data_IF_616826077808
#
_entry.id   IF_616826077808
#
_cell.length_a   1.000
_cell.length_b   1.000
_cell.length_c   1.000
_cell.angle_alpha   90.00
_cell.angle_beta   90.00
_cell.angle_gamma   90.00
#
_symmetry.space_group_name_H-M   'P 1'
#
loop_
_entity.id
_entity.type
_entity.pdbx_description
1 polymer ?
#
# COMPACT_ATOMS: atom_id res chain seq x y z
N UNK A 1 4.83 15.61 -29.98
CA UNK A 1 5.95 14.26 -30.77
C UNK A 1 6.14 13.96 -29.84
N UNK A 2 5.96 12.44 -29.40
CA UNK A 2 5.97 11.38 -28.73
C UNK A 2 7.40 10.57 -28.86
N UNK A 3 8.36 10.05 -28.09
CA UNK A 3 9.47 9.16 -27.73
C UNK A 3 9.04 8.08 -28.20
N UNK A 4 8.02 7.57 -27.96
CA UNK A 4 7.26 6.41 -28.26
C UNK A 4 6.24 5.65 -27.95
N UNK A 5 5.59 4.99 -28.42
CA UNK A 5 4.78 3.88 -27.72
C UNK A 5 4.47 2.67 -28.73
N UNK A 6 4.30 1.00 -27.67
CA UNK A 6 3.96 0.23 -28.43
C UNK A 6 2.76 0.46 -28.74
N UNK A 7 2.27 -0.10 -30.14
CA UNK A 7 0.86 -0.41 -30.65
C UNK A 7 0.62 -1.49 -30.62
N UNK A 8 -0.80 -2.18 -30.10
CA UNK A 8 -1.03 -3.24 -30.75
C UNK A 8 -2.38 -3.20 -31.04
N UNK A 9 -2.71 -3.55 -31.92
CA UNK A 9 -4.30 -3.76 -33.16
C UNK A 9 -4.59 -5.31 -32.38
N UNK A 10 -6.36 -4.86 -31.76
CA UNK A 10 -7.16 -5.42 -30.91
C UNK A 10 -8.78 -5.43 -31.94
N UNK A 11 -9.04 -6.37 -32.79
CA UNK A 11 -10.72 -6.47 -33.01
C UNK A 11 -10.50 -5.06 -33.22
N UNK A 12 -9.63 -4.59 -34.64
CA UNK A 12 -9.70 -3.61 -35.55
C UNK A 12 -9.69 -1.83 -34.57
N UNK A 13 -9.49 -2.40 -33.65
CA UNK A 13 -8.60 -1.12 -32.86
C UNK A 13 -7.03 -0.81 -31.73
N UNK A 14 -6.34 0.36 -32.52
CA UNK A 14 -5.53 0.68 -31.48
C UNK A 14 -5.32 0.83 -30.46
N UNK A 15 -4.86 -0.06 -29.28
CA UNK A 15 -4.52 -0.05 -27.98
C UNK A 15 -2.49 0.37 -27.68
N UNK A 16 -2.43 0.97 -26.55
CA UNK A 16 -0.77 1.53 -26.13
C UNK A 16 -0.66 0.90 -24.62
N UNK A 17 -0.11 -0.82 -24.80
CA UNK A 17 -0.06 -1.26 -23.99
C UNK A 17 1.10 -0.32 -22.73
N UNK A 18 2.15 -0.12 -23.60
CA UNK A 18 3.34 0.93 -23.10
C UNK A 18 3.61 1.98 -23.88
N UNK A 19 4.04 3.17 -23.07
CA UNK A 19 4.61 4.83 -23.78
C UNK A 19 5.49 5.08 -23.41
N UNK A 20 6.53 5.47 -23.92
CA UNK A 20 7.96 5.91 -23.65
C UNK A 20 7.96 7.28 -23.62
N UNK A 21 8.79 7.88 -22.41
CA UNK A 21 9.23 9.04 -22.27
C UNK A 21 10.53 9.88 -22.31
N UNK A 22 11.12 10.14 -23.01
CA UNK A 22 12.80 9.95 -23.38
C UNK A 22 13.35 11.49 -23.03
N UNK A 23 13.89 11.60 -21.81
CA UNK A 23 14.58 13.19 -21.88
C UNK A 23 15.76 12.92 -21.28
N UNK A 24 16.79 13.78 -22.36
CA UNK A 24 18.08 14.12 -21.71
C UNK A 24 18.15 14.59 -20.45
N UNK A 25 17.59 15.51 -19.70
CA UNK A 25 17.59 16.04 -18.44
C UNK A 25 16.42 16.24 -17.30
N UNK A 26 16.42 16.43 -15.60
CA UNK A 26 15.25 16.27 -15.61
C UNK A 26 15.01 17.84 -15.14
N UNK A 27 13.47 17.91 -15.49
CA UNK A 27 13.10 19.56 -15.56
C UNK A 27 13.84 20.56 -16.73
N UNK A 28 14.67 20.37 -17.51
CA UNK A 28 15.36 21.07 -18.50
C UNK A 28 14.05 20.94 -20.10
N UNK A 29 13.01 20.30 -19.67
CA UNK A 29 12.25 20.44 -21.07
C UNK A 29 10.36 20.40 -20.41
N UNK A 30 10.12 20.62 -19.41
CA UNK A 30 8.93 20.71 -18.65
C UNK A 30 8.89 19.20 -17.99
N UNK A 31 7.94 19.20 -17.35
CA UNK A 31 7.19 17.94 -16.17
C UNK A 31 7.53 16.28 -17.06
N UNK A 32 8.05 15.37 -17.12
CA UNK A 32 8.07 14.21 -17.55
C UNK A 32 6.56 13.35 -17.34
N UNK A 33 6.06 13.84 -16.02
CA UNK A 33 5.29 13.17 -15.71
C UNK A 33 3.95 13.93 -16.18
N UNK A 34 3.98 15.01 -16.27
CA UNK A 34 2.81 15.45 -17.13
C UNK A 34 2.26 15.33 -18.35
N UNK A 35 3.54 15.59 -19.01
CA UNK A 35 3.95 15.44 -20.26
C UNK A 35 3.53 13.89 -21.08
N UNK A 36 4.25 13.06 -20.49
CA UNK A 36 3.41 11.64 -20.58
C UNK A 36 1.89 11.55 -20.38
N UNK A 37 1.52 11.75 -19.50
CA UNK A 37 -0.28 11.92 -19.14
C UNK A 37 -0.90 12.66 -20.16
N UNK A 38 -0.04 13.49 -20.87
CA UNK A 38 -0.61 14.42 -21.55
C UNK A 38 -0.82 13.42 -23.21
N UNK A 39 0.34 12.91 -23.39
CA UNK A 39 0.61 12.05 -24.39
C UNK A 39 -0.23 10.42 -24.75
N UNK A 40 -0.34 9.85 -23.05
CA UNK A 40 -1.34 9.05 -23.04
C UNK A 40 -2.64 10.17 -23.15
N UNK A 41 -3.54 10.40 -23.07
CA UNK A 41 -4.26 11.05 -23.66
C UNK A 41 -4.51 11.19 -24.98
N UNK A 42 -3.15 11.89 -25.50
CA UNK A 42 -3.76 11.89 -26.99
C UNK A 42 -3.72 10.55 -28.02
N UNK A 43 -3.00 9.73 -27.00
CA UNK A 43 -2.93 8.35 -27.66
C UNK A 43 -4.59 7.84 -27.74
N UNK A 44 -5.46 8.69 -26.64
CA UNK A 44 -7.07 7.99 -26.49
C UNK A 44 -8.29 9.59 -26.75
N UNK A 45 -7.72 9.89 -28.13
CA UNK A 45 -8.31 11.09 -28.65
C UNK A 45 -8.74 12.01 -27.47
N UNK A 46 -7.82 12.35 -26.45
CA UNK A 46 -8.25 13.01 -25.37
C UNK A 46 -9.45 12.74 -24.75
N UNK A 47 -9.83 11.35 -24.92
CA UNK A 47 -10.69 10.76 -24.56
C UNK A 47 -11.95 10.17 -24.99
N UNK A 48 -11.94 10.83 -26.34
CA UNK A 48 -12.88 10.74 -27.53
C UNK A 48 -13.29 9.18 -27.63
N UNK A 49 -12.16 8.37 -27.26
CA UNK A 49 -12.47 6.81 -28.03
C UNK A 49 -13.04 6.27 -26.51
N UNK A 50 -12.26 6.44 -25.24
CA UNK A 50 -13.51 6.48 -23.87
C UNK A 50 -14.82 5.97 -23.96
N UNK A 51 -15.21 6.93 -24.93
CA UNK A 51 -17.03 7.79 -24.91
C UNK A 51 -17.30 6.06 -26.03
N UNK A 52 -16.51 6.11 -27.06
CA UNK A 52 -17.11 5.20 -28.47
C UNK A 52 -16.85 3.82 -28.04
N UNK A 53 -15.65 3.25 -27.39
CA UNK A 53 -14.73 1.90 -27.43
C UNK A 53 -15.44 1.26 -25.91
N UNK A 54 -16.54 0.31 -26.21
CA UNK A 54 -16.76 -0.53 -24.95
C UNK A 54 -15.55 -1.04 -24.34
N UNK A 55 -14.72 -1.40 -24.79
CA UNK A 55 -13.71 -2.26 -24.45
C UNK A 55 -12.34 -1.56 -23.74
N UNK A 56 -12.20 -0.05 -24.26
CA UNK A 56 -11.54 0.59 -23.34
C UNK A 56 -12.01 0.91 -22.06
N UNK A 57 -13.45 1.69 -22.03
CA UNK A 57 -14.12 1.74 -21.26
C UNK A 57 -14.03 0.61 -19.93
N UNK A 58 -14.44 -0.35 -20.05
CA UNK A 58 -14.71 -1.52 -19.35
C UNK A 58 -13.16 -2.14 -19.11
N UNK A 59 -12.20 -1.93 -20.13
CA UNK A 59 -10.49 -2.12 -19.63
C UNK A 59 -9.54 -1.46 -18.47
N UNK A 60 -10.62 -0.11 -18.38
CA UNK A 60 -10.01 1.36 -17.63
C UNK A 60 -8.54 1.60 -18.46
N UNK A 61 -8.37 1.22 -20.11
CA UNK A 61 -7.17 0.98 -20.71
C UNK A 61 -5.62 1.10 -19.86
N UNK A 62 -5.57 0.18 -19.37
CA UNK A 62 -4.38 0.03 -18.47
C UNK A 62 -3.02 0.13 -19.25
N UNK A 63 -1.93 1.23 -19.32
CA UNK A 63 -0.94 1.36 -20.11
C UNK A 63 0.38 1.03 -18.77
N UNK A 64 1.66 0.84 -18.93
CA UNK A 64 2.52 1.11 -18.58
C UNK A 64 3.45 2.76 -18.89
N UNK A 65 3.82 3.37 -18.13
CA UNK A 65 4.54 4.55 -18.58
C UNK A 65 6.05 3.93 -18.70
N UNK A 66 7.14 4.21 -19.61
CA UNK A 66 8.32 4.12 -19.29
C UNK A 66 9.08 5.47 -19.15
N UNK A 67 9.73 5.85 -18.39
CA UNK A 67 9.84 7.24 -18.00
C UNK A 67 11.77 7.34 -17.83
N UNK A 68 12.65 7.57 -18.71
CA UNK A 68 13.90 7.12 -18.85
C UNK A 68 13.87 9.01 -18.74
N UNK A 69 14.57 9.75 -17.92
CA UNK A 69 14.57 11.18 -17.56
C UNK A 69 16.37 11.01 -17.31
N UNK A 70 17.06 11.30 -17.79
CA UNK A 70 18.50 11.57 -18.06
C UNK A 70 19.11 9.74 -17.65
N UNK A 71 19.66 9.77 -16.49
CA UNK A 71 20.53 8.32 -16.51
C UNK A 71 19.49 7.61 -15.34
N UNK A 72 18.02 8.50 -15.23
CA UNK A 72 17.04 7.87 -14.52
C UNK A 72 16.09 7.44 -14.85
N UNK A 73 15.55 5.75 -14.69
CA UNK A 73 14.78 4.76 -15.06
C UNK A 73 13.24 4.70 -13.74
N UNK A 74 11.99 5.46 -14.01
CA UNK A 74 10.78 4.91 -13.92
C UNK A 74 9.89 4.70 -14.71
N UNK A 75 9.42 2.91 -14.19
CA UNK A 75 7.90 2.98 -14.63
C UNK A 75 6.71 2.96 -13.86
N UNK A 76 5.65 3.94 -14.56
CA UNK A 76 4.40 3.86 -13.65
C UNK A 76 3.50 3.22 -14.52
N UNK A 77 2.64 2.52 -13.40
CA UNK A 77 0.78 2.44 -13.97
C UNK A 77 0.11 3.79 -14.63
N UNK A 78 -0.71 3.94 -15.89
CA UNK A 78 -1.62 4.95 -15.73
C UNK A 78 -2.88 3.95 -16.15
N UNK A 79 -3.75 4.01 -15.92
CA UNK A 79 -5.29 3.72 -16.04
C UNK A 79 -5.96 4.97 -16.49
N UNK A 80 -7.28 4.43 -17.20
CA UNK A 80 -8.43 5.90 -16.93
C UNK A 80 -9.53 5.37 -15.87
N UNK A 81 -10.04 6.17 -15.31
CA UNK A 81 -11.42 6.18 -14.71
C UNK A 81 -12.32 6.06 -14.97
N UNK A 82 -13.49 5.35 -14.63
CA UNK A 82 -14.94 6.31 -14.86
C UNK A 82 -15.52 7.62 -15.15
N UNK A 83 -15.50 8.13 -15.96
CA UNK A 83 -15.94 9.40 -16.31
C UNK A 83 -14.35 10.35 -17.05
N UNK A 84 -13.62 9.69 -17.67
CA UNK A 84 -12.27 9.93 -18.35
C UNK A 84 -11.36 10.21 -17.60
N UNK A 85 -11.09 9.96 -16.14
CA UNK A 85 -10.33 10.36 -15.05
C UNK A 85 -8.85 9.54 -15.64
N UNK A 86 -7.91 10.05 -15.87
CA UNK A 86 -6.32 9.47 -15.87
C UNK A 86 -5.98 10.03 -14.63
N UNK A 87 -5.24 8.68 -14.25
CA UNK A 87 -4.30 8.60 -12.60
C UNK A 87 -3.13 7.76 -12.95
N UNK A 88 -2.42 8.53 -13.22
CA UNK A 88 -0.51 7.43 -12.91
C UNK A 88 -0.54 7.39 -11.29
N UNK A 89 0.17 6.24 -11.12
CA UNK A 89 0.77 5.47 -10.00
C UNK A 89 2.69 5.39 -10.13
N UNK A 90 3.47 5.74 -10.32
CA UNK A 90 4.83 5.03 -10.19
C UNK A 90 4.79 3.70 -9.58
N UNK A 91 5.41 2.92 -10.11
CA UNK A 91 5.12 0.91 -9.73
C UNK A 91 6.88 0.65 -9.04
N UNK A 92 7.78 1.68 -9.07
CA UNK A 92 9.40 1.43 -9.10
C UNK A 92 9.52 2.90 -8.90
N UNK A 93 10.27 2.99 -7.48
CA UNK A 93 11.21 4.35 -7.55
C UNK A 93 11.89 4.20 -8.83
N UNK A 94 12.81 5.65 -8.74
CA UNK A 94 14.14 5.96 -10.08
C UNK A 94 14.76 5.52 -9.69
N UNK A 95 15.11 4.14 -10.45
CA UNK A 95 15.91 3.40 -10.82
C UNK A 95 17.42 4.09 -11.57
N UNK A 96 18.68 4.24 -11.46
CA UNK A 96 19.48 4.90 -11.91
C UNK A 96 20.20 3.97 -12.66
N UNK A 97 20.65 4.13 -13.75
CA UNK A 97 21.62 3.58 -15.02
C UNK A 97 22.98 3.94 -15.27
N UNK A 98 22.76 4.59 -13.71
CA UNK A 98 24.81 5.36 -14.31
C UNK A 98 25.61 3.92 -13.97
N UNK A 99 26.73 4.06 -15.00
CA UNK A 99 27.10 2.71 -14.86
C UNK A 99 28.73 2.67 -13.67
N UNK A 100 28.46 2.18 -12.38
CA UNK A 100 29.12 2.26 -11.50
C UNK A 100 30.17 1.29 -11.26
N UNK A 101 30.09 0.57 -12.43
CA UNK A 101 31.11 -0.62 -12.25
C UNK A 101 30.89 -1.91 -12.05
N UNK A 102 32.04 -2.54 -12.10
CA UNK A 102 31.52 -4.03 -11.32
C UNK A 102 30.84 -4.37 -9.25
N UNK A 103 30.90 -3.79 -8.97
CA UNK A 103 30.19 -3.31 -7.82
C UNK A 103 28.64 -3.57 -7.20
N UNK A 104 27.89 -3.82 -8.53
CA UNK A 104 26.45 -3.86 -8.33
C UNK A 104 25.78 -4.47 -8.74
N UNK A 105 26.04 -6.46 -8.65
CA UNK A 105 25.24 -7.31 -9.27
C UNK A 105 23.55 -7.14 -8.48
N UNK A 106 23.73 -7.02 -7.74
CA UNK A 106 22.12 -6.63 -6.73
C UNK A 106 21.26 -5.72 -7.70
N UNK A 107 21.84 -4.44 -8.06
CA UNK A 107 21.31 -3.45 -8.52
C UNK A 107 21.14 -4.09 -10.44
N UNK A 108 22.08 -5.20 -11.11
CA UNK A 108 21.52 -5.28 -12.27
C UNK A 108 20.22 -6.33 -12.13
N UNK A 109 20.59 -7.29 -10.89
CA UNK A 109 19.45 -8.11 -10.83
C UNK A 109 18.18 -7.31 -10.40
N UNK A 110 18.13 -5.97 -9.84
CA UNK A 110 16.85 -5.81 -10.00
C UNK A 110 16.21 -5.30 -10.90
N UNK A 111 17.49 -4.18 -11.84
CA UNK A 111 17.11 -3.79 -13.28
C UNK A 111 16.37 -4.95 -14.19
N UNK A 112 17.07 -5.96 -14.56
CA UNK A 112 16.39 -7.01 -14.94
C UNK A 112 15.55 -7.86 -14.40
N UNK A 113 14.94 -7.65 -13.52
CA UNK A 113 13.30 -8.14 -12.59
C UNK A 113 12.65 -7.29 -13.35
N UNK A 114 12.88 -5.65 -13.56
CA UNK A 114 11.84 -4.67 -13.17
C UNK A 114 12.09 -5.14 -14.79
N UNK A 115 12.84 -5.32 -15.35
CA UNK A 115 12.83 -4.87 -16.96
C UNK A 115 11.62 -6.94 -17.84
N UNK A 116 11.90 -7.77 -16.93
CA UNK A 116 11.11 -9.21 -17.11
C UNK A 116 9.64 -8.67 -16.68
N UNK A 117 9.36 -8.32 -15.44
CA UNK A 117 8.08 -7.41 -15.23
C UNK A 117 7.24 -6.75 -16.49
N UNK A 118 7.84 -5.40 -16.67
CA UNK A 118 7.53 -5.19 -17.80
C UNK A 118 7.27 -5.44 -18.86
N UNK A 119 8.67 -6.37 -19.41
CA UNK A 119 8.06 -6.99 -20.94
C UNK A 119 6.66 -8.35 -20.30
N UNK A 120 6.46 -8.84 -19.54
CA UNK A 120 5.36 -10.01 -19.08
C UNK A 120 4.19 -8.42 -18.84
N UNK A 121 4.17 -7.40 -18.32
CA UNK A 121 2.89 -6.96 -18.63
C UNK A 121 2.27 -6.53 -19.60
N UNK A 122 3.10 -5.76 -20.16
CA UNK A 122 2.83 -5.50 -21.38
C UNK A 122 2.29 -6.78 -22.30
N UNK A 123 2.46 -7.75 -22.41
CA UNK A 123 1.99 -8.91 -22.89
C UNK A 123 0.82 -9.32 -22.26
N UNK A 124 0.54 -9.56 -20.99
CA UNK A 124 -0.75 -9.46 -19.94
C UNK A 124 -1.80 -8.25 -20.57
N UNK A 125 -1.08 -7.23 -20.58
CA UNK A 125 -2.21 -6.46 -20.89
C UNK A 125 -2.90 -6.64 -22.53
N UNK A 126 -1.94 -6.65 -22.84
CA UNK A 126 -2.33 -7.02 -24.90
C UNK A 126 -3.50 -8.36 -24.73
N UNK A 127 -3.03 -9.61 -23.66
CA UNK A 127 -3.81 -10.95 -23.89
C UNK A 127 -5.22 -10.55 -23.13
N UNK A 128 -5.20 -9.77 -22.42
CA UNK A 128 -6.80 -9.09 -21.95
C UNK A 128 -7.60 -8.53 -23.01
N UNK A 129 -6.50 -7.17 -23.50
CA UNK A 129 -7.12 -6.35 -24.36
C UNK A 129 -7.96 -7.52 -25.56
N UNK A 130 -7.22 -8.32 -25.67
CA UNK A 130 -7.79 -9.25 -26.64
C UNK A 130 -8.62 -9.95 -26.21
N UNK A 131 -8.45 -10.47 -25.08
CA UNK A 131 -9.90 -11.61 -24.32
C UNK A 131 -10.99 -10.57 -24.46
N UNK A 132 -11.12 -9.25 -23.87
CA UNK A 132 -12.23 -8.36 -23.91
C UNK A 132 -12.63 -7.70 -25.26
N UNK A 133 -11.80 -7.77 -26.45
CA UNK A 133 -12.40 -7.63 -27.98
C UNK A 133 -13.25 -8.51 -28.58
N UNK A 134 -12.03 -9.49 -28.38
CA UNK A 134 -12.84 -10.80 -29.13
C UNK A 134 -13.29 -12.00 -28.82
N UNK A 135 -12.84 -12.17 -27.55
CA UNK A 135 -13.16 -13.38 -26.21
C UNK A 135 -12.42 -14.54 -27.12
N UNK A 136 -11.78 -14.04 -27.81
CA UNK A 136 -10.29 -15.14 -27.78
C UNK A 136 -8.59 -15.34 -27.13
N UNK A 137 -8.39 -16.01 -26.64
CA UNK A 137 -7.32 -15.89 -26.18
C UNK A 137 -6.07 -15.25 -27.08
N UNK A 138 -4.96 -14.73 -26.35
CA UNK A 138 -3.90 -14.54 -27.34
C UNK A 138 -3.31 -15.63 -27.79
N UNK A 139 -3.00 -15.69 -28.70
CA UNK A 139 -1.66 -16.70 -29.41
C UNK A 139 -0.51 -17.04 -28.35
N UNK A 140 -0.76 -18.49 -28.11
CA UNK A 140 0.91 -19.18 -27.49
C UNK A 140 2.01 -18.29 -28.14
N UNK A 141 2.93 -17.95 -27.35
CA UNK A 141 4.00 -17.15 -27.75
C UNK A 141 5.05 -18.39 -28.64
N UNK A 142 5.52 -17.74 -29.64
CA UNK A 142 7.06 -18.14 -29.95
C UNK A 142 7.71 -18.68 -29.43
N UNK A 143 8.80 -19.47 -29.78
CA UNK A 143 10.12 -19.87 -28.79
C UNK A 143 10.52 -18.38 -28.19
N UNK A 144 11.15 -17.83 -26.61
CA UNK A 144 12.01 -17.06 -26.45
C UNK A 144 12.81 -15.94 -27.17
N UNK A 145 12.65 -14.81 -27.24
CA UNK A 145 14.03 -13.84 -27.90
C UNK A 145 15.12 -14.47 -27.37
N UNK A 146 16.20 -13.55 -28.30
CA UNK A 146 17.49 -13.98 -28.77
C UNK A 146 18.63 -13.26 -27.35
N UNK A 147 17.66 -12.74 -26.84
CA UNK A 147 18.61 -11.79 -25.10
C UNK A 147 17.38 -11.68 -23.95
N UNK A 148 18.11 -12.14 -23.31
CA UNK A 148 17.83 -12.61 -21.90
C UNK A 148 17.45 -11.14 -21.37
N UNK A 149 16.33 -11.00 -20.43
CA UNK A 149 16.51 -9.45 -19.42
C UNK A 149 17.67 -9.28 -18.65
N UNK A 150 18.53 -10.19 -18.44
CA UNK A 150 19.76 -9.82 -17.56
C UNK A 150 21.13 -9.16 -19.25
N UNK A 151 20.42 -10.10 -20.09
CA UNK A 151 21.45 -9.19 -21.00
C UNK A 151 21.48 -7.92 -21.72
N UNK A 152 19.68 -7.45 -21.52
CA UNK A 152 19.02 -6.46 -21.67
C UNK A 152 19.68 -5.31 -20.50
N UNK A 153 19.16 -5.48 -19.77
CA UNK A 153 20.16 -4.82 -18.55
C UNK A 153 21.33 -4.41 -18.40
N UNK A 154 22.41 -4.99 -18.93
CA UNK A 154 23.97 -5.29 -19.13
C UNK A 154 24.00 -4.14 -20.18
N UNK A 155 22.87 -4.66 -21.49
CA UNK A 155 23.58 -3.40 -22.27
C UNK A 155 22.91 -1.74 -22.08
N UNK A 156 21.76 -2.18 -21.71
CA UNK A 156 21.12 -0.85 -20.96
C UNK A 156 22.42 0.12 -20.16
N UNK A 157 22.93 -0.66 -18.74
CA UNK A 157 24.28 -0.15 -18.45
C UNK A 157 25.15 0.58 -18.90
N UNK A 158 25.63 -0.41 -19.86
CA UNK A 158 26.39 -0.02 -21.03
C UNK A 158 26.12 1.07 -22.18
N UNK A 159 24.84 1.68 -22.36
CA UNK A 159 24.57 2.51 -23.14
C UNK A 159 24.69 3.88 -22.86
N UNK A 160 25.29 4.86 -23.66
CA UNK A 160 25.61 6.26 -23.24
C UNK A 160 25.25 7.25 -23.58
N UNK A 161 24.09 6.91 -24.48
CA UNK A 161 23.04 7.85 -24.19
C UNK A 161 21.57 7.11 -24.33
N UNK A 162 20.52 8.04 -23.59
CA UNK A 162 18.97 7.41 -23.87
C UNK A 162 18.26 6.90 -25.18
N UNK A 163 18.80 7.50 -25.78
CA UNK A 163 17.98 7.08 -27.60
C UNK A 163 18.43 5.76 -27.91
N UNK A 164 19.94 5.06 -27.33
CA UNK A 164 20.05 4.39 -27.71
C UNK A 164 19.31 2.95 -26.69
N UNK A 165 19.52 3.35 -25.50
CA UNK A 165 18.94 2.50 -24.11
C UNK A 165 17.07 2.13 -25.24
N UNK A 166 16.53 3.61 -25.95
CA UNK A 166 15.31 3.42 -25.91
C UNK A 166 15.00 2.21 -27.34
N UNK A 167 16.15 2.47 -28.32
CA UNK A 167 16.14 1.40 -29.34
C UNK A 167 15.93 0.11 -28.67
N UNK A 168 17.12 -0.80 -27.55
CA UNK A 168 17.42 -1.42 -27.06
C UNK A 168 16.37 -1.59 -26.65
N UNK A 169 15.77 -1.46 -25.64
CA UNK A 169 14.51 -1.78 -24.90
C UNK A 169 13.37 -1.90 -26.20
N UNK A 170 12.70 -1.38 -27.05
CA UNK A 170 11.84 -1.51 -28.06
C UNK A 170 12.15 -2.74 -28.67
N UNK A 171 13.11 -2.81 -29.01
CA UNK A 171 13.59 -3.98 -29.70
C UNK A 171 13.41 -5.21 -28.89
N UNK A 172 13.76 -5.53 -27.69
CA UNK A 172 13.41 -6.67 -26.78
C UNK A 172 11.88 -7.01 -26.44
N UNK A 173 11.28 -6.03 -26.00
CA UNK A 173 9.86 -5.40 -25.75
C UNK A 173 9.37 -6.49 -26.88
N UNK A 174 9.47 -6.11 -28.45
CA UNK A 174 8.71 -6.52 -29.22
C UNK A 174 8.84 -8.06 -29.54
N UNK A 175 9.84 -8.43 -28.68
CA UNK A 175 10.19 -10.42 -28.93
C UNK A 175 9.81 -11.08 -28.20
N UNK A 176 9.35 -10.47 -26.63
CA UNK A 176 8.97 -10.94 -25.41
C UNK A 176 7.27 -11.64 -25.64
N UNK A 177 8.34 -13.21 -24.48
CA UNK A 177 6.99 -14.54 -24.91
C UNK A 177 6.04 -14.29 -23.13
N UNK A 178 5.21 -14.65 -22.84
CA UNK A 178 4.38 -14.71 -21.99
C UNK A 178 4.81 -16.64 -21.71
N UNK A 179 4.42 -16.83 -20.58
CA UNK A 179 4.53 -18.39 -19.70
C UNK A 179 3.29 -18.44 -19.89
N UNK A 180 2.65 -19.97 -19.93
CA UNK A 180 1.42 -20.60 -20.11
C UNK A 180 1.03 -19.96 -18.51
N UNK A 181 1.25 -19.91 -17.23
CA UNK A 181 0.58 -19.64 -16.22
C UNK A 181 0.24 -18.25 -15.82
N UNK A 182 1.15 -17.15 -16.77
CA UNK A 182 0.91 -15.99 -16.98
C UNK A 182 -0.22 -15.69 -17.87
N UNK A 183 -0.06 -16.67 -18.54
CA UNK A 183 -1.39 -16.17 -19.69
C UNK A 183 -2.79 -16.61 -19.15
N UNK A 184 -2.80 -18.18 -18.24
CA UNK A 184 -3.99 -18.24 -17.77
C UNK A 184 -4.55 -17.30 -16.56
N UNK A 185 -3.31 -16.47 -15.76
CA UNK A 185 -3.52 -15.49 -14.77
C UNK A 185 -4.00 -14.19 -15.65
N UNK A 186 -3.65 -13.78 -16.80
CA UNK A 186 -4.61 -12.69 -17.53
C UNK A 186 -5.64 -12.98 -17.70
N UNK A 187 -6.37 -14.27 -18.14
CA UNK A 187 -7.52 -14.85 -18.51
C UNK A 187 -8.56 -14.81 -17.37
N UNK A 188 -7.92 -15.22 -16.28
CA UNK A 188 -8.72 -15.33 -14.74
C UNK A 188 -8.99 -13.96 -14.16
N UNK A 189 -8.71 -12.77 -14.55
CA UNK A 189 -8.30 -11.43 -13.73
C UNK A 189 -9.83 -11.17 -14.00
N UNK A 190 -10.66 -10.80 -13.23
CA UNK A 190 -11.65 -10.26 -13.73
C UNK A 190 -11.63 -8.98 -13.83
N UNK A 191 -13.07 -9.02 -15.45
CA UNK A 191 -13.23 -7.82 -15.94
C UNK A 191 -13.48 -6.96 -14.65
N UNK A 192 -12.85 -5.66 -14.83
CA UNK A 192 -13.74 -4.72 -14.07
C UNK A 192 -15.53 -4.29 -14.98
N UNK A 193 -16.25 -4.67 -13.77
CA UNK A 193 -17.47 -5.21 -14.48
C UNK A 193 -18.12 -4.18 -15.34
N UNK A 194 -18.53 -5.13 -16.30
CA UNK A 194 -18.99 -4.87 -17.23
C UNK A 194 -20.42 -4.19 -17.14
N UNK A 195 -20.92 -3.37 -16.84
CA UNK A 195 -22.17 -2.79 -16.81
C UNK A 195 -22.96 -3.49 -17.91
N UNK A 196 -23.77 -4.74 -17.27
CA UNK A 196 -24.39 -5.40 -18.04
C UNK A 196 -25.37 -4.48 -18.16
N UNK A 197 -25.87 -5.04 -19.63
CA UNK A 197 -27.03 -4.35 -20.32
C UNK A 197 -28.56 -4.27 -19.48
N UNK A 198 -28.57 -5.03 -18.01
CA UNK A 198 -29.19 -5.30 -17.43
C UNK A 198 -28.79 -4.98 -15.95
N UNK A 199 -27.52 -4.47 -15.57
CA UNK A 199 -27.56 -3.33 -14.24
C UNK A 199 -28.46 -2.82 -13.66
N UNK A 200 -29.37 -2.66 -12.46
CA UNK A 200 -30.42 -1.81 -11.99
C UNK A 200 -30.16 -0.31 -12.60
N UNK A 201 -31.55 -0.29 -12.46
CA UNK A 201 -31.99 1.15 -13.53
C UNK A 201 -31.73 2.21 -12.39
N UNK A 202 -31.41 1.90 -11.31
CA UNK A 202 -31.00 2.91 -10.47
C UNK A 202 -29.96 2.61 -9.40
N UNK A 203 -28.23 2.22 -10.45
CA UNK A 203 -26.72 2.98 -10.01
C UNK A 203 -26.78 4.71 -10.62
N UNK A 204 -26.81 5.84 -9.49
CA UNK A 204 -27.07 6.63 -9.10
C UNK A 204 -26.03 7.33 -10.12
N UNK A 205 -26.43 8.16 -10.93
CA UNK A 205 -25.52 9.29 -11.37
C UNK A 205 -24.55 9.94 -10.63
N UNK A 206 -24.53 9.82 -9.92
CA UNK A 206 -24.12 11.09 -8.64
C UNK A 206 -22.46 10.85 -8.32
N UNK A 207 -22.18 12.14 -8.47
CA UNK A 207 -20.49 11.89 -7.93
C UNK A 207 -19.67 11.42 -6.98
N UNK A 208 -21.10 10.60 -6.19
CA UNK A 208 -20.45 10.08 -5.23
C UNK A 208 -20.04 8.48 -5.33
N UNK A 209 -19.06 8.12 -5.95
CA UNK A 209 -18.63 6.76 -6.12
C UNK A 209 -17.94 6.16 -4.52
N UNK A 210 -18.39 5.24 -3.78
CA UNK A 210 -17.59 4.23 -2.62
C UNK A 210 -15.81 4.48 -2.88
N UNK A 211 -15.87 4.17 -3.84
CA UNK A 211 -14.16 3.38 -4.16
C UNK A 211 -13.08 4.88 -4.80
N UNK A 212 -13.71 6.36 -4.59
CA UNK A 212 -12.87 7.41 -4.80
C UNK A 212 -12.48 7.61 -3.63
N UNK A 213 -13.35 7.25 -2.21
CA UNK A 213 -13.53 7.65 -1.39
C UNK A 213 -12.42 6.57 -0.04
N UNK A 214 -12.80 5.11 -0.37
CA UNK A 214 -12.18 4.55 0.56
C UNK A 214 -10.78 3.72 0.04
N UNK A 215 -10.32 3.13 1.01
CA UNK A 215 -8.47 2.13 0.48
C UNK A 215 -8.77 1.00 -0.40
N UNK A 216 -8.37 0.81 -1.23
CA UNK A 216 -8.61 0.14 -2.45
C UNK A 216 -8.99 -1.54 -1.54
N UNK A 217 -8.87 -2.23 -0.26
CA UNK A 217 -9.13 -3.32 0.40
C UNK A 217 -10.54 -3.06 1.04
N UNK A 218 -10.51 -1.95 1.04
CA UNK A 218 -12.15 -1.90 2.07
C UNK A 218 -12.77 -1.70 0.37
N UNK A 219 -12.82 -1.15 -0.31
CA UNK A 219 -13.43 -0.97 -1.69
C UNK A 219 -13.98 -2.50 -2.54
N UNK A 220 -12.43 -3.02 -2.63
CA UNK A 220 -12.77 -4.34 -3.39
C UNK A 220 -13.61 -5.53 -2.68
N UNK A 221 -12.76 -5.40 -1.24
CA UNK A 221 -12.97 -6.91 -0.24
C UNK A 221 -14.87 -7.15 0.08
N UNK A 222 -15.31 -8.21 -0.32
CA UNK A 222 -16.14 -8.29 0.01
C UNK A 222 -16.58 -8.38 1.50
N UNK A 223 -15.73 -8.86 2.62
CA UNK A 223 -15.32 -9.04 3.55
C UNK A 223 -15.76 -7.92 4.67
N UNK A 224 -15.59 -6.86 3.95
CA UNK A 224 -16.55 -5.23 4.79
C UNK A 224 -17.36 -4.55 4.12
N UNK A 225 -18.52 -4.16 5.09
CA UNK A 225 -19.94 -3.75 4.43
C UNK A 225 -19.70 -2.72 5.45
N UNK A 226 -20.89 -1.60 5.01
CA UNK A 226 -21.05 -0.55 5.77
C UNK A 226 -19.70 0.52 6.35
N UNK A 227 -19.13 0.37 5.15
CA UNK A 227 -17.38 1.26 5.79
C UNK A 227 -17.95 2.90 5.97
N UNK A 228 -17.25 2.82 6.83
CA UNK A 228 -17.45 4.44 7.51
C UNK A 228 -15.93 5.02 7.90
N UNK A 229 -15.53 6.50 7.79
CA UNK A 229 -13.98 6.50 8.54
C UNK A 229 -14.86 7.11 9.72
N UNK A 230 -13.58 6.68 10.88
CA UNK A 230 -13.75 6.79 12.31
C UNK A 230 -13.98 8.52 12.37
N UNK A 231 -14.90 8.62 13.17
CA UNK A 231 -15.33 10.53 13.35
C UNK A 231 -14.47 11.06 14.42
N UNK A 232 -13.64 11.70 14.15
CA UNK A 232 -12.61 12.42 14.78
C UNK A 232 -11.62 12.27 14.28
N UNK A 233 -11.28 11.33 13.58
CA UNK A 233 -10.17 10.79 12.93
C UNK A 233 -10.04 10.37 11.37
N UNK A 234 -11.03 11.72 10.47
CA UNK A 234 -11.14 11.73 9.37
C UNK A 234 -9.93 11.76 8.28
N UNK A 235 -8.74 12.61 8.87
CA UNK A 235 -7.46 12.68 8.53
C UNK A 235 -6.44 11.08 8.50
N UNK A 236 -6.57 10.77 9.43
CA UNK A 236 -6.27 9.01 9.35
C UNK A 236 -6.47 8.44 8.90
N UNK A 237 -6.24 7.13 8.02
CA UNK A 237 -6.38 6.18 7.35
C UNK A 237 -7.12 5.30 8.90
N UNK A 238 -8.58 5.31 9.19
CA UNK A 238 -9.11 4.71 10.21
C UNK A 238 -10.15 4.55 9.87
N UNK A 239 -10.94 3.46 9.56
CA UNK A 239 -12.45 3.17 9.63
C UNK A 239 -13.00 1.88 10.71
N UNK A 240 -14.60 2.05 10.35
CA UNK A 240 -15.11 1.65 11.08
C UNK A 240 -16.17 0.56 9.84
N UNK A 241 -15.84 -0.81 10.00
CA UNK A 241 -16.99 -1.36 8.74
C UNK A 241 -17.58 -2.83 9.89
N UNK A 242 -18.64 -3.26 9.54
CA UNK A 242 -19.28 -4.71 9.14
C UNK A 242 -18.32 -6.09 8.86
N UNK A 243 -17.99 -6.76 9.56
CA UNK A 243 -16.77 -7.78 8.74
C UNK A 243 -17.33 -9.21 8.96
N UNK A 244 -17.20 -9.73 7.96
CA UNK A 244 -17.56 -11.31 8.16
C UNK A 244 -17.11 -11.94 8.83
N UNK A 245 -15.50 -11.96 8.99
CA UNK A 245 -14.96 -12.77 10.32
C UNK A 245 -15.32 -12.61 11.73
N UNK A 246 -16.32 -11.79 12.06
CA UNK A 246 -16.95 -11.33 13.39
C UNK A 246 -18.18 -11.56 13.34
N UNK A 247 -18.85 -12.05 14.38
CA UNK A 247 -20.34 -12.51 14.45
C UNK A 247 -21.05 -10.96 15.13
N UNK A 248 -21.48 -10.18 13.74
CA UNK A 248 -22.46 -9.35 13.59
C UNK A 248 -21.92 -7.78 14.07
N UNK A 249 -20.65 -7.88 14.82
CA UNK A 249 -20.25 -6.53 15.27
C UNK A 249 -19.41 -5.72 14.63
N UNK A 250 -19.49 -4.28 14.36
CA UNK A 250 -18.87 -3.35 14.04
C UNK A 250 -17.07 -3.68 14.14
N UNK A 251 -16.10 -3.52 13.68
CA UNK A 251 -14.65 -3.72 13.41
C UNK A 251 -14.14 -2.08 13.69
N UNK A 252 -13.09 -1.86 14.32
CA UNK A 252 -12.01 -0.99 13.63
C UNK A 252 -11.24 -1.28 12.64
N UNK A 253 -10.70 -0.74 11.40
CA UNK A 253 -10.05 -0.96 10.23
C UNK A 253 -9.30 -0.02 10.17
N UNK A 254 -8.00 0.00 10.30
CA UNK A 254 -6.67 0.66 10.89
C UNK A 254 -5.75 0.26 9.35
N UNK A 255 -5.06 1.39 8.38
CA UNK A 255 -3.65 1.24 7.42
C UNK A 255 -2.62 1.71 8.62
N UNK A 256 -1.66 0.62 8.79
CA UNK A 256 -0.34 1.22 9.30
C UNK A 256 0.20 1.24 7.95
N UNK A 257 1.81 2.37 7.78
CA UNK A 257 2.67 2.08 6.78
C UNK A 257 4.17 1.22 7.36
N UNK A 258 3.65 0.91 8.75
CA UNK A 258 5.31 0.34 9.22
C UNK A 258 4.35 -1.53 9.36
N UNK A 259 5.72 -1.63 9.90
CA UNK A 259 5.31 -3.32 10.14
C UNK A 259 4.81 -3.01 11.59
N UNK A 260 3.90 -4.11 11.49
CA UNK A 260 2.82 -4.04 12.61
C UNK A 260 3.05 -5.01 13.65
N UNK A 261 3.34 -4.36 14.90
CA UNK A 261 3.39 -5.30 15.87
C UNK A 261 2.62 -6.64 16.54
N UNK A 262 1.91 -7.46 15.37
CA UNK A 262 1.06 -8.18 15.65
C UNK A 262 1.19 -8.84 17.12
N UNK A 263 2.45 -10.02 17.22
CA UNK A 263 2.77 -10.84 18.29
C UNK A 263 2.58 -9.85 19.36
N UNK A 264 2.92 -8.37 19.92
CA UNK A 264 2.55 -7.47 21.06
C UNK A 264 1.30 -7.02 21.17
N UNK A 265 0.59 -6.89 19.91
CA UNK A 265 -1.00 -6.44 20.84
C UNK A 265 -1.85 -7.81 20.29
N UNK A 266 -1.43 -9.09 19.86
CA UNK A 266 -2.27 -10.44 20.68
C UNK A 266 -1.99 -10.99 22.23
N UNK A 267 -0.53 -10.73 22.56
CA UNK A 267 0.04 -10.97 23.85
C UNK A 267 -1.07 -10.12 24.94
N UNK A 268 -1.06 -8.36 24.46
CA UNK A 268 -2.05 -7.64 25.02
C UNK A 268 -3.20 -7.62 25.19
N UNK A 269 -3.86 -8.21 24.11
CA UNK A 269 -5.21 -8.51 23.94
C UNK A 269 -5.71 -9.91 24.74
N UNK A 270 -4.79 -10.50 24.80
CA UNK A 270 -4.88 -11.54 25.44
C UNK A 270 -5.08 -11.79 26.89
N UNK A 271 -4.32 -10.50 27.51
CA UNK A 271 -4.04 -10.17 28.76
C UNK A 271 -5.24 -8.97 28.80
N UNK A 272 -6.40 -8.83 27.84
CA UNK A 272 -7.48 -7.95 28.28
C UNK A 272 -6.85 -6.43 28.73
N UNK A 273 -5.45 -5.83 27.96
CA UNK A 273 -5.00 -4.56 27.96
C UNK A 273 -4.91 -4.10 26.77
N UNK A 274 -5.38 -4.37 25.46
CA UNK A 274 -5.61 -4.30 24.76
C UNK A 274 -6.73 -4.77 23.78
N UNK A 275 -7.87 -3.53 22.65
CA UNK A 275 -8.77 -4.20 22.27
C UNK A 275 -8.57 -5.58 21.19
N UNK A 276 -9.52 -6.04 21.39
CA UNK A 276 -9.20 -7.84 20.75
C UNK A 276 -8.42 -7.40 19.41
N UNK A 277 -7.14 -8.29 18.83
CA UNK A 277 -6.80 -7.87 17.37
C UNK A 277 -7.29 -9.44 16.34
N UNK A 278 -8.20 -9.32 15.40
CA UNK A 278 -9.08 -9.94 14.98
C UNK A 278 -8.05 -10.30 13.49
N UNK A 279 -7.25 -9.19 13.11
CA UNK A 279 -6.52 -9.78 11.67
C UNK A 279 -5.29 -8.61 11.46
N UNK A 280 -4.13 -8.98 11.19
CA UNK A 280 -3.42 -7.94 10.95
C UNK A 280 -2.81 -9.02 9.78
N UNK A 281 -2.56 -8.13 9.00
CA UNK A 281 -1.99 -8.44 7.12
C UNK A 281 -1.15 -7.62 6.28
N UNK A 282 -0.20 -7.97 5.77
CA UNK A 282 0.32 -7.07 5.37
C UNK A 282 -0.07 -6.75 3.81
N UNK A 283 -0.40 -5.82 3.48
CA UNK A 283 -0.57 -5.61 1.98
C UNK A 283 0.61 -4.99 1.06
N UNK A 284 0.31 -5.03 -0.79
CA UNK A 284 1.21 -4.78 -1.53
C UNK A 284 1.67 -3.48 -1.09
N UNK A 285 3.00 -2.98 -1.76
CA UNK A 285 3.37 -1.89 -1.34
C UNK A 285 3.90 -1.70 0.42
N UNK A 286 3.69 -2.79 0.74
CA UNK A 286 4.55 -2.94 2.42
C UNK A 286 3.50 -2.01 4.12
N UNK A 287 2.25 -1.77 3.30
CA UNK A 287 1.55 -1.14 3.97
C UNK A 287 0.78 -2.49 5.08
N UNK A 288 0.10 -2.27 6.46
CA UNK A 288 -0.44 -2.97 7.06
C UNK A 288 -2.36 -2.46 7.14
N UNK A 289 -3.59 -3.86 6.85
CA UNK A 289 -4.46 -4.04 7.08
C UNK A 289 -4.58 -4.03 8.75
N UNK A 290 -5.28 -3.61 9.96
CA UNK A 290 -5.46 -3.95 11.06
C UNK A 290 -6.51 -3.71 11.26
N UNK A 291 -7.49 -5.13 11.39
CA UNK A 291 -8.72 -5.29 12.03
C UNK A 291 -8.55 -5.22 13.35
N UNK A 292 -9.62 -5.39 14.29
CA UNK A 292 -9.56 -4.88 15.87
C UNK A 292 -10.88 -5.03 16.23
N UNK A 293 -11.29 -5.33 17.46
CA UNK A 293 -12.28 -4.81 18.07
C UNK A 293 -12.38 -3.35 18.18
N UNK A 294 -13.89 -3.00 17.60
CA UNK A 294 -14.13 -1.95 18.46
C UNK A 294 -14.99 -1.35 19.55
N UNK A 295 -13.98 -0.85 20.20
CA UNK A 295 -14.40 -0.31 21.45
C UNK A 295 -15.69 0.78 21.16
N UNK A 296 -16.64 0.66 22.08
CA UNK A 296 -17.93 1.61 22.33
C UNK A 296 -18.05 3.10 22.81
N UNK A 297 -19.40 3.23 22.60
CA UNK A 297 -19.65 4.83 22.75
C UNK A 297 -18.90 5.33 24.22
N UNK A 298 -18.62 4.50 25.40
CA UNK A 298 -18.87 4.69 26.55
C UNK A 298 -17.01 4.32 27.03
N UNK A 299 -16.28 4.05 26.13
CA UNK A 299 -14.87 4.47 26.01
C UNK A 299 -14.52 5.70 25.96
N UNK A 300 -13.54 6.53 26.08
CA UNK A 300 -13.00 7.74 25.99
C UNK A 300 -11.66 7.73 26.26
N UNK A 301 -10.85 8.63 25.54
CA UNK A 301 -9.19 8.59 25.59
C UNK A 301 -9.16 9.21 27.01
N UNK A 302 -7.77 9.16 27.74
CA UNK A 302 -7.53 9.62 28.64
C UNK A 302 -7.47 11.35 28.81
N UNK A 303 -7.24 11.83 27.71
CA UNK A 303 -7.68 13.29 26.91
C UNK A 303 -8.32 13.70 27.35
N UNK A 304 -9.54 12.79 26.57
CA UNK A 304 -11.02 13.34 26.98
C UNK A 304 -11.30 13.14 28.37
N UNK A 305 -11.16 12.85 29.08
CA UNK A 305 -11.65 12.85 30.57
C UNK A 305 -11.33 14.52 31.12
N UNK A 306 -12.21 14.29 32.17
CA UNK A 306 -12.29 15.75 33.15
C UNK A 306 -10.57 15.39 34.36
N UNK A 307 -10.81 16.44 34.74
CA UNK A 307 -9.55 16.38 35.61
C UNK A 307 -9.82 15.62 37.07
N UNK A 308 -10.55 15.35 37.82
CA UNK A 308 -10.94 14.41 38.70
C UNK A 308 -11.42 13.05 37.83
N UNK A 309 -11.41 13.25 36.72
CA UNK A 309 -11.78 11.13 36.58
C UNK A 309 -10.48 10.99 36.29
N UNK A 310 -9.59 11.82 35.76
CA UNK A 310 -8.02 11.31 35.44
C UNK A 310 -7.16 10.87 36.72
N UNK A 311 -7.43 11.82 37.64
CA UNK A 311 -6.98 11.81 39.34
C UNK A 311 -7.08 10.15 39.72
N UNK A 312 -8.25 10.25 39.69
CA UNK A 312 -9.48 8.94 40.22
C UNK A 312 -8.85 7.45 38.93
N UNK A 313 -8.63 7.99 37.87
CA UNK A 313 -8.30 6.65 37.02
C UNK A 313 -7.16 6.21 36.68
N UNK A 314 -5.97 7.40 37.24
CA UNK A 314 -5.02 7.01 36.77
C UNK A 314 -3.62 6.37 37.79
N UNK A 315 -4.34 6.20 38.95
CA UNK A 315 -3.15 4.49 39.04
C UNK A 315 -3.72 3.54 38.80
N UNK A 316 -5.00 3.25 37.90
CA UNK A 316 -5.62 2.62 37.34
C UNK A 316 -5.07 2.09 35.98
N UNK A 317 -4.23 3.25 35.38
CA UNK A 317 -3.66 3.32 34.23
C UNK A 317 -2.00 2.91 34.27
N UNK A 318 -1.72 2.94 35.38
CA UNK A 318 -0.30 2.78 36.17
C UNK A 318 -0.55 1.08 36.33
N UNK A 319 -0.69 1.03 36.61
CA UNK A 319 -1.41 -0.75 36.97
C UNK A 319 -1.68 -1.25 35.34
N UNK A 320 -2.43 -0.87 34.43
CA UNK A 320 -2.29 -1.14 33.53
C UNK A 320 -1.06 -1.59 32.77
N UNK A 321 -0.63 -0.60 32.76
CA UNK A 321 1.16 -0.30 31.92
C UNK A 321 2.04 -1.26 32.48
N UNK A 322 2.17 -1.49 33.88
CA UNK A 322 3.27 -1.95 34.26
C UNK A 322 2.31 -3.98 34.26
N UNK A 323 1.36 -4.03 33.58
CA UNK A 323 0.79 -5.23 33.44
C UNK A 323 1.46 -5.61 31.86
N UNK A 324 1.01 -4.25 31.19
CA UNK A 324 1.43 -4.65 29.82
C UNK A 324 2.92 -4.85 29.42
N UNK A 325 3.76 -4.06 30.61
CA UNK A 325 5.11 -4.29 30.34
C UNK A 325 5.56 -5.73 30.81
N UNK A 326 4.62 -6.37 32.06
CA UNK A 326 5.33 -7.73 32.53
C UNK A 326 4.79 -9.15 31.50
N UNK A 327 3.85 -8.60 30.50
CA UNK A 327 3.61 -9.87 29.61
C UNK A 327 4.21 -10.44 28.77
N UNK A 328 4.89 -11.68 28.55
CA UNK A 328 5.82 -12.21 28.42
C UNK A 328 5.67 -12.50 26.71
N UNK A 329 5.91 -11.99 25.67
CA UNK A 329 6.30 -12.42 24.19
C UNK A 329 6.11 -14.18 24.33
N UNK A 330 5.41 -14.81 23.34
CA UNK A 330 5.93 -15.97 22.65
C UNK A 330 7.14 -15.92 22.18
N UNK A 331 8.17 -16.73 21.93
CA UNK A 331 9.37 -17.22 21.28
C UNK A 331 9.06 -17.07 19.78
N UNK A 332 9.31 -16.77 19.24
CA UNK A 332 9.38 -16.58 17.96
C UNK A 332 9.91 -17.38 17.11
N UNK A 333 9.10 -18.29 16.70
CA UNK A 333 10.10 -19.86 16.18
C UNK A 333 11.04 -19.86 15.43
N UNK A 334 11.98 -20.15 16.38
CA UNK A 334 13.45 -20.56 15.65
C UNK A 334 14.18 -21.24 16.62
N UNK A 335 13.80 -22.93 17.11
CA UNK A 335 14.40 -23.79 17.07
C UNK A 335 16.02 -23.37 18.31
N UNK A 336 16.02 -22.55 19.43
CA UNK A 336 16.92 -22.55 20.80
C UNK A 336 16.01 -21.08 21.33
N UNK A 337 16.59 -21.63 22.39
CA UNK A 337 15.65 -21.24 23.83
C UNK A 337 16.52 -19.83 24.11
N UNK A 338 15.76 -19.01 23.44
CA UNK A 338 15.96 -17.63 23.87
C UNK A 338 15.00 -17.44 24.58
N UNK A 339 15.02 -16.54 25.93
CA UNK A 339 14.02 -16.14 26.95
C UNK A 339 12.86 -15.37 26.35
N UNK A 340 11.80 -15.48 26.50
CA UNK A 340 10.50 -14.60 26.05
C UNK A 340 11.20 -13.45 26.65
N UNK A 341 10.66 -12.59 25.52
CA UNK A 341 10.63 -11.30 25.81
C UNK A 341 9.65 -10.51 26.21
N UNK A 342 10.05 -9.36 26.61
CA UNK A 342 8.69 -8.54 26.91
C UNK A 342 8.58 -6.96 25.97
N UNK A 343 7.11 -6.28 26.28
CA UNK A 343 7.25 -5.54 24.86
C UNK A 343 7.10 -3.83 26.34
N UNK A 344 7.44 -3.23 24.92
CA UNK A 344 6.69 -1.57 25.70
C UNK A 344 6.24 -1.09 24.44
N UNK A 345 5.54 -0.08 24.47
CA UNK A 345 4.26 0.80 23.67
C UNK A 345 5.00 1.78 22.88
N UNK A 346 6.05 2.33 23.15
CA UNK A 346 6.67 3.12 22.11
C UNK A 346 6.24 4.69 22.09
N UNK A 347 4.97 4.82 22.50
CA UNK A 347 3.86 5.92 22.10
C UNK A 347 3.11 6.12 23.04
N UNK A 348 3.05 6.24 24.40
CA UNK A 348 2.04 6.13 25.70
C UNK A 348 1.66 7.29 26.07
N UNK A 349 0.34 8.00 25.41
CA UNK A 349 0.01 9.29 25.55
C UNK A 349 -0.85 9.01 25.61
N UNK A 350 -2.13 10.21 26.30
CA UNK A 350 -2.76 10.29 26.82
C UNK A 350 -4.29 9.94 25.64
N UNK A 351 -3.86 10.26 24.37
CA UNK A 351 -4.93 9.75 23.37
C UNK A 351 -4.90 8.01 23.13
N UNK A 352 -3.86 7.68 23.44
CA UNK A 352 -3.58 6.02 23.42
C UNK A 352 -4.01 5.60 24.62
N UNK A 353 -4.39 5.82 25.45
CA UNK A 353 -4.95 5.58 26.78
C UNK A 353 -6.56 5.49 26.56
N UNK A 354 -7.53 4.16 26.00
CA UNK A 354 -8.88 4.40 26.32
C UNK A 354 -9.67 3.79 27.73
N UNK A 355 -10.35 4.32 28.35
CA UNK A 355 -10.66 4.09 29.66
C UNK A 355 -12.11 4.20 29.32
N UNK A 356 -13.18 3.29 30.24
CA UNK A 356 -14.55 2.85 30.37
C UNK A 356 -14.88 2.42 32.28
N UNK A 357 -15.95 3.24 32.15
CA UNK A 357 -16.64 2.93 33.90
C UNK A 357 -16.89 1.41 33.64
N UNK A 358 -16.79 0.82 34.55
CA UNK A 358 -18.07 -0.85 34.30
C UNK A 358 -18.67 -0.12 35.16
N UNK A 359 -19.79 -0.41 34.37
CA UNK A 359 -21.71 0.11 35.05
C UNK A 359 -21.86 -0.67 36.04
N UNK A 360 -21.11 -1.78 36.63
CA UNK A 360 -22.02 -2.52 38.10
C UNK A 360 -20.40 -2.65 39.16
N UNK A 361 -19.10 -2.10 38.88
CA UNK A 361 -18.05 -1.97 39.73
C UNK A 361 -18.02 -0.62 40.05
N UNK A 362 -18.20 0.33 39.22
CA UNK A 362 -17.57 1.89 39.34
C UNK A 362 -16.10 1.77 38.60
N UNK A 363 -15.40 0.82 38.69
CA UNK A 363 -14.09 0.89 38.74
C UNK A 363 -13.65 0.90 37.02
N UNK A 364 -12.47 1.10 37.18
CA UNK A 364 -12.31 1.95 35.28
C UNK A 364 -11.88 0.23 34.99
N UNK A 365 -11.91 0.24 33.27
CA UNK A 365 -11.52 -0.54 32.62
C UNK A 365 -10.53 0.45 32.15
N UNK A 366 -9.28 0.05 31.84
CA UNK A 366 -8.06 0.77 30.49
C UNK A 366 -7.85 -0.61 29.37
N UNK A 367 -7.95 0.09 28.38
CA UNK A 367 -6.93 -0.80 26.94
C UNK A 367 -5.93 0.45 26.24
N UNK A 368 -4.76 -0.02 26.05
CA UNK A 368 -3.85 0.84 25.39
C UNK A 368 -4.01 0.37 23.99
N UNK A 369 -4.14 1.75 23.06
CA UNK A 369 -4.68 1.80 21.74
C UNK A 369 -3.69 2.17 21.03
N UNK A 370 -3.87 2.30 19.43
CA UNK A 370 -2.37 2.39 18.78
C UNK A 370 -0.87 2.46 19.32
N UNK A 371 -1.12 1.04 18.83
CA UNK A 371 0.32 -0.18 18.75
C UNK A 371 1.29 0.06 18.14
N UNK A 372 1.22 0.71 17.01
CA UNK A 372 1.88 0.83 15.90
C UNK A 372 3.49 1.13 16.46
N UNK A 373 4.17 1.41 17.44
CA UNK A 373 5.26 2.12 17.46
C UNK A 373 5.68 0.91 18.76
N UNK A 374 4.67 0.33 19.02
CA UNK A 374 4.76 -1.23 20.13
C UNK A 374 5.88 -2.17 19.75
N UNK A 375 6.67 -2.52 20.56
CA UNK A 375 7.71 -3.40 19.99
C UNK A 375 8.44 -4.74 21.42
N UNK A 376 9.79 -5.60 20.83
CA UNK A 376 10.29 -6.16 22.21
C UNK A 376 11.33 -5.38 22.38
N UNK A 377 11.49 -5.34 23.67
CA UNK A 377 12.02 -4.38 24.45
C UNK A 377 13.53 -4.92 23.87
N UNK A 378 14.59 -3.49 22.90
CA UNK A 378 15.83 -3.94 23.14
C UNK A 378 16.19 -4.60 21.67
N UNK A 379 14.98 -4.83 20.81
CA UNK A 379 14.88 -4.99 19.40
C UNK A 379 14.47 -4.08 18.42
N UNK A 380 13.30 -3.83 19.23
CA UNK A 380 12.40 -2.59 18.60
C UNK A 380 13.33 -1.52 18.52
N UNK A 381 13.28 -0.88 17.85
CA UNK A 381 13.77 0.87 17.37
C UNK A 381 12.50 1.93 17.24
N UNK A 382 12.78 3.16 17.46
CA UNK A 382 12.09 3.88 17.05
C UNK A 382 11.94 4.28 15.85
N UNK A 383 10.92 5.10 14.93
CA UNK A 383 11.03 5.15 13.45
C UNK A 383 11.91 7.04 13.41
N UNK A 384 12.34 7.05 12.54
CA UNK A 384 12.72 7.92 11.54
C UNK A 384 12.67 9.29 12.26
N UNK A 385 10.75 9.61 12.18
CA UNK A 385 10.48 10.83 12.55
C UNK A 385 9.55 10.86 14.02
N UNK A 386 10.25 11.39 15.07
CA UNK A 386 9.44 11.51 16.20
C UNK A 386 8.79 13.11 16.48
N UNK A 387 7.67 13.17 16.74
CA UNK A 387 7.14 14.77 16.76
C UNK A 387 8.04 15.23 18.18
N UNK A 388 8.64 16.77 18.16
CA UNK A 388 9.43 17.55 18.81
C UNK A 388 8.21 17.75 19.96
N UNK A 389 7.53 18.05 19.29
CA UNK A 389 6.53 18.83 20.79
C UNK A 389 6.20 17.78 21.32
N UNK A 390 6.74 16.64 22.12
CA UNK A 390 6.31 15.46 22.84
C UNK A 390 8.00 15.37 23.98
N UNK A 391 7.22 15.81 25.01
CA UNK A 391 8.80 15.29 25.99
C UNK A 391 8.70 13.60 26.08
N UNK A 392 9.66 13.55 25.03
CA UNK A 392 10.57 12.45 25.10
C UNK A 392 11.73 11.87 26.07
N UNK A 393 11.81 10.34 26.26
CA UNK A 393 12.85 10.28 27.49
C UNK A 393 14.15 10.64 26.83
N UNK A 394 15.48 11.35 27.53
CA UNK A 394 16.16 11.71 27.03
C UNK A 394 17.25 10.44 26.06
N UNK A 395 17.01 9.14 26.04
CA UNK A 395 17.32 8.40 25.49
C UNK A 395 15.92 7.80 24.32
N UNK A 396 15.40 8.24 23.95
CA UNK A 396 14.11 7.96 23.36
C UNK A 396 14.44 8.96 22.07
N UNK A 397 14.86 8.10 20.97
CA UNK A 397 15.20 8.79 19.71
C UNK A 397 15.16 8.48 18.49
N UNK A 398 14.86 8.51 16.95
CA UNK A 398 15.23 7.99 15.82
C UNK A 398 15.99 7.32 16.10
N UNK A 399 15.70 5.64 15.34
CA UNK A 399 16.17 4.40 15.32
C UNK A 399 16.79 4.49 16.73
N UNK A 400 16.96 4.57 17.69
CA UNK A 400 17.10 4.05 19.05
C UNK A 400 16.78 3.19 19.31
N UNK A 401 16.43 2.58 20.16
CA UNK A 401 15.90 1.34 21.04
C UNK A 401 15.16 1.31 21.86
N UNK A 402 13.97 0.59 21.71
CA UNK A 402 12.79 0.99 22.42
C UNK A 402 12.91 0.31 23.87
N UNK A 403 12.65 1.02 24.55
CA UNK A 403 12.78 0.34 26.25
C UNK A 403 11.53 0.66 27.11
N UNK A 404 11.06 -0.19 28.23
CA UNK A 404 9.90 0.20 29.69
C UNK A 404 10.21 1.55 29.64
N UNK A 405 11.46 2.25 29.85
CA UNK A 405 11.51 3.15 30.87
C UNK A 405 10.97 4.59 30.15
N UNK A 406 10.94 4.43 28.84
CA UNK A 406 10.14 5.52 27.97
C UNK A 406 8.85 5.90 27.92
N UNK A 407 8.29 4.59 28.36
CA UNK A 407 6.98 4.15 28.09
C UNK A 407 6.63 5.03 29.65
N UNK A 408 7.33 4.71 30.85
CA UNK A 408 7.02 5.25 32.07
C UNK A 408 7.44 6.73 32.24
N UNK A 409 8.48 7.61 31.45
CA UNK A 409 8.54 8.75 31.77
C UNK A 409 7.06 9.39 30.86
N UNK A 410 6.86 8.65 29.80
CA UNK A 410 5.90 9.73 29.07
C UNK A 410 4.75 9.02 30.18
N UNK A 411 4.04 8.46 30.81
CA UNK A 411 3.21 8.36 31.88
C UNK A 411 3.22 8.79 32.97
N UNK A 412 4.66 9.03 33.57
CA UNK A 412 5.05 10.53 34.68
C UNK A 412 4.15 11.77 34.13
N UNK A 413 4.89 12.26 32.32
CA UNK A 413 4.11 13.35 32.08
C UNK A 413 3.06 13.47 31.63
N UNK A 414 1.80 12.27 31.55
CA UNK A 414 0.87 12.54 31.54
C UNK A 414 -0.08 12.40 33.42
N UNK A 415 0.65 12.23 34.21
CA UNK A 415 0.51 12.39 35.54
C UNK A 415 -0.59 14.21 35.72
N UNK A 416 -1.97 13.46 36.32
CA UNK A 416 -2.82 15.21 36.76
C UNK A 416 -2.06 15.25 37.83
N UNK A 417 -1.68 17.02 37.59
CA UNK A 417 -0.94 18.00 38.63
C UNK A 417 -1.48 17.83 39.79
#
# INVERSE_FOLDING_TARGET
ENDGAVTVEVGGHQYSPLVFEVKTEMGAAGDPMFQTLGYYQHLYLNGERWDREPVLRASGAPALLFELVGPNLCISGVYTLEGNVVTKEPLTPWIPLLPLGGRMEAHVVQLARVLAAVQSAVRLLECRLRMMATGQEAPAAGPPAALTPWDLAAQLLASSTPNRALQLLQAALREATLTGSAQAAAAAMPAAAAAGQGGPASWPRSRERPWTRLPYPLATSQDFTQVAALPGLTSKPVFTAAYSGASGERVLVKFSPRTYPEQVHAAWADAHLAPQLLQARRLPGGWWLVVQELLGQEWRTFEELAHEERVAAFPTVQSVVRAAHSVQLRAAGSGGGDAAGVAAHGDLRPPNVMLCKGAASGAWEVRLVDLDWAGEVGRTVYPPHMSSHINWHPNAGPGQLLQQEHDLHLLEAMRPA
#
